data_IF_025830069359
#
_entry.id   IF_025830069359
#
_cell.length_a   1.000
_cell.length_b   1.000
_cell.length_c   1.000
_cell.angle_alpha   90.00
_cell.angle_beta   90.00
_cell.angle_gamma   90.00
#
_symmetry.space_group_name_H-M   'P 1'
#
loop_
_entity.id
_entity.type
_entity.pdbx_description
1 polymer ?
#
# COMPACT_ATOMS: atom_id res chain seq x y z
N UNK A 1 -37.13 45.50 -34.74
CA UNK A 1 -37.47 44.54 -34.55
C UNK A 1 -37.15 43.72 -33.37
N UNK A 2 -37.85 43.70 -32.24
CA UNK A 2 -38.00 43.20 -31.01
C UNK A 2 -36.97 43.36 -29.48
N UNK A 3 -37.36 43.89 -28.56
CA UNK A 3 -36.63 44.70 -27.74
C UNK A 3 -36.70 43.80 -26.67
N UNK A 4 -35.54 44.33 -25.77
CA UNK A 4 -35.67 44.02 -24.05
C UNK A 4 -36.45 43.30 -23.25
N UNK A 5 -36.18 42.56 -22.64
CA UNK A 5 -37.27 41.96 -21.61
C UNK A 5 -36.40 41.54 -19.96
N UNK A 6 -35.87 42.52 -19.31
CA UNK A 6 -35.43 41.87 -17.68
C UNK A 6 -36.64 42.36 -16.91
N UNK A 7 -37.23 41.54 -15.87
CA UNK A 7 -37.85 41.71 -15.09
C UNK A 7 -37.61 40.80 -13.83
N UNK A 8 -37.22 41.97 -12.49
CA UNK A 8 -37.23 41.28 -11.59
C UNK A 8 -38.72 40.88 -10.59
N UNK A 9 -38.48 40.21 -9.75
CA UNK A 9 -39.28 40.46 -8.24
C UNK A 9 -39.80 39.23 -7.94
N UNK A 10 -39.60 38.64 -6.49
CA UNK A 10 -40.65 38.30 -5.51
C UNK A 10 -40.93 36.84 -5.81
N UNK A 11 -41.03 36.07 -4.50
CA UNK A 11 -40.91 35.76 -3.15
C UNK A 11 -42.60 35.69 -2.55
N UNK A 12 -41.96 33.96 -2.42
CA UNK A 12 -43.34 33.47 -1.13
C UNK A 12 -42.84 31.79 -0.57
N UNK A 13 -42.53 31.44 0.51
CA UNK A 13 -43.08 30.72 1.49
C UNK A 13 -42.37 29.92 1.12
N UNK A 14 -41.39 29.14 2.42
CA UNK A 14 -41.14 28.44 3.15
C UNK A 14 -42.41 27.47 3.96
N UNK A 15 -42.87 25.67 3.45
CA UNK A 15 -43.81 24.97 4.51
C UNK A 15 -42.18 24.05 5.08
N UNK A 16 -42.42 24.24 6.57
CA UNK A 16 -42.11 23.00 7.21
C UNK A 16 -43.19 22.05 7.30
N UNK A 17 -42.87 20.71 7.44
CA UNK A 17 -44.00 19.41 7.63
C UNK A 17 -43.52 18.97 9.12
N UNK A 18 -44.31 18.41 9.62
CA UNK A 18 -44.05 18.37 11.22
C UNK A 18 -43.34 16.66 11.68
N UNK A 19 -43.31 16.89 12.52
CA UNK A 19 -42.25 15.69 13.20
C UNK A 19 -43.65 15.35 14.16
N UNK A 20 -43.70 13.63 14.16
CA UNK A 20 -44.83 13.12 15.11
C UNK A 20 -43.47 12.15 16.02
N UNK A 21 -43.50 12.53 17.17
CA UNK A 21 -43.21 11.43 18.33
C UNK A 21 -44.19 11.02 18.73
N UNK A 22 -43.98 9.32 19.09
CA UNK A 22 -44.46 9.01 19.61
C UNK A 22 -43.81 7.42 20.51
N UNK A 23 -43.30 8.28 21.76
CA UNK A 23 -43.00 7.33 23.30
C UNK A 23 -43.80 6.63 23.40
N UNK A 24 -43.83 4.79 23.58
CA UNK A 24 -44.46 3.94 24.69
C UNK A 24 -43.18 2.94 25.35
N UNK A 25 -43.32 3.69 26.42
CA UNK A 25 -42.82 2.72 28.06
C UNK A 25 -44.02 1.31 27.99
N UNK A 26 -43.66 0.56 28.51
CA UNK A 26 -42.99 0.01 29.74
C UNK A 26 -43.28 -1.50 29.85
N UNK A 27 -42.49 -2.01 30.96
CA UNK A 27 -42.75 -3.70 31.91
C UNK A 27 -41.98 -4.56 31.59
N UNK A 28 -41.01 -4.80 32.43
CA UNK A 28 -41.03 -5.71 33.33
C UNK A 28 -41.30 -7.30 33.38
N UNK A 29 -40.94 -8.17 33.90
CA UNK A 29 -40.49 -8.44 34.88
C UNK A 29 -39.11 -9.98 35.09
N UNK A 30 -38.56 -9.91 36.15
CA UNK A 30 -38.72 -11.26 36.70
C UNK A 30 -37.36 -12.58 36.53
N UNK A 31 -36.52 -12.42 37.41
CA UNK A 31 -35.61 -13.64 38.15
C UNK A 31 -36.15 -15.43 37.81
N UNK A 32 -35.47 -16.21 38.04
CA UNK A 32 -34.92 -17.56 38.72
C UNK A 32 -34.76 -18.39 37.78
N UNK A 33 -33.68 -19.09 38.07
CA UNK A 33 -32.99 -19.37 39.37
C UNK A 33 -32.23 -21.04 39.15
N UNK A 34 -31.23 -21.06 39.47
CA UNK A 34 -30.26 -22.10 39.72
C UNK A 34 -29.99 -23.85 38.64
N UNK A 35 -29.02 -23.93 38.75
CA UNK A 35 -28.00 -25.16 39.14
C UNK A 35 -27.76 -26.10 37.63
N UNK A 36 -26.16 -26.32 37.67
CA UNK A 36 -25.88 -27.31 37.21
C UNK A 36 -24.66 -27.45 36.54
N UNK A 37 -23.17 -27.48 37.51
CA UNK A 37 -22.19 -28.19 36.79
C UNK A 37 -20.84 -28.07 35.86
N UNK A 38 -19.75 -27.51 36.29
CA UNK A 38 -18.70 -27.54 36.02
C UNK A 38 -18.24 -28.18 34.25
N UNK A 39 -17.58 -26.94 33.76
CA UNK A 39 -16.37 -27.52 33.13
C UNK A 39 -15.42 -26.36 32.45
N UNK A 40 -14.55 -25.88 33.64
CA UNK A 40 -13.74 -24.97 32.89
C UNK A 40 -13.03 -25.55 31.43
N UNK A 41 -13.32 -25.30 30.51
CA UNK A 41 -12.94 -25.20 29.03
C UNK A 41 -11.98 -23.83 28.36
N UNK A 42 -10.64 -23.24 29.03
CA UNK A 42 -10.10 -22.38 28.46
C UNK A 42 -9.86 -23.06 26.73
N UNK A 43 -10.76 -22.29 26.00
CA UNK A 43 -10.64 -21.70 24.69
C UNK A 43 -8.73 -21.44 24.38
N UNK A 44 -7.52 -22.70 24.59
CA UNK A 44 -6.45 -22.05 24.02
C UNK A 44 -6.43 -21.43 22.64
N UNK A 45 -6.55 -19.91 22.57
CA UNK A 45 -6.27 -19.41 21.02
C UNK A 45 -4.81 -19.56 20.48
N UNK A 46 -4.41 -20.91 19.86
CA UNK A 46 -3.34 -21.08 19.37
C UNK A 46 -3.43 -19.95 18.32
N UNK A 47 -2.49 -18.91 18.06
CA UNK A 47 -2.28 -17.85 16.99
C UNK A 47 -1.77 -18.98 15.67
N UNK A 48 -2.31 -19.22 14.64
CA UNK A 48 -2.20 -20.40 13.68
C UNK A 48 -1.70 -19.69 12.44
N UNK A 49 -0.73 -18.48 12.67
CA UNK A 49 0.28 -17.66 11.81
C UNK A 49 1.45 -18.23 11.68
N UNK A 50 1.81 -19.05 12.71
CA UNK A 50 3.56 -19.19 12.81
C UNK A 50 3.51 -20.61 11.49
N UNK A 51 3.85 -20.24 10.49
CA UNK A 51 4.50 -21.47 9.30
C UNK A 51 6.16 -21.48 9.90
N UNK A 52 6.45 -22.79 10.67
CA UNK A 52 7.93 -22.89 10.94
C UNK A 52 8.68 -23.66 9.76
N UNK A 53 9.56 -23.06 9.80
CA UNK A 53 10.69 -23.08 8.16
C UNK A 53 11.03 -24.25 7.96
N UNK A 54 11.02 -24.42 6.65
CA UNK A 54 11.97 -25.97 5.87
C UNK A 54 13.54 -25.63 6.14
N UNK A 55 13.90 -27.16 6.42
CA UNK A 55 15.31 -26.78 6.78
C UNK A 55 16.67 -26.21 6.22
N UNK A 56 16.39 -26.07 4.82
CA UNK A 56 17.10 -25.79 3.53
C UNK A 56 17.44 -24.33 3.51
N UNK A 57 17.01 -23.54 4.28
CA UNK A 57 17.05 -22.23 4.05
C UNK A 57 18.35 -21.07 4.93
N UNK A 58 18.62 -21.79 5.59
CA UNK A 58 19.66 -21.34 6.66
C UNK A 58 20.05 -20.20 6.65
N UNK A 59 21.14 -20.18 5.59
CA UNK A 59 22.44 -19.51 5.34
C UNK A 59 22.16 -18.26 4.89
N UNK A 60 20.96 -17.85 4.54
CA UNK A 60 20.63 -16.85 3.58
C UNK A 60 19.59 -16.11 4.28
N UNK A 61 19.30 -16.61 5.39
CA UNK A 61 18.23 -15.46 5.98
C UNK A 61 19.08 -14.61 7.56
N UNK A 62 19.57 -13.55 6.63
CA UNK A 62 20.07 -12.45 7.45
C UNK A 62 18.85 -11.67 8.07
N UNK A 63 18.33 -11.08 9.04
CA UNK A 63 17.47 -10.42 9.71
C UNK A 63 17.83 -8.92 9.08
N UNK A 64 16.45 -8.79 8.30
CA UNK A 64 16.72 -7.18 7.79
C UNK A 64 16.23 -6.35 8.94
N UNK A 65 15.28 -6.50 9.69
CA UNK A 65 14.40 -4.94 10.16
C UNK A 65 13.98 -5.93 11.49
N UNK A 66 13.40 -5.24 12.71
CA UNK A 66 12.63 -5.69 13.60
C UNK A 66 11.21 -5.15 13.66
N UNK A 67 10.21 -5.23 13.74
CA UNK A 67 8.99 -4.27 13.52
C UNK A 67 8.78 -3.67 14.98
N UNK A 68 7.76 -2.69 15.10
CA UNK A 68 7.35 -2.04 16.23
C UNK A 68 7.12 -3.10 17.75
N UNK A 69 6.65 -4.08 17.07
CA UNK A 69 6.21 -5.55 18.22
C UNK A 69 7.52 -6.41 18.32
N UNK A 70 8.51 -6.07 17.98
CA UNK A 70 9.55 -6.75 18.40
C UNK A 70 9.61 -7.97 17.71
N UNK A 71 8.81 -8.21 16.47
CA UNK A 71 8.91 -9.41 15.66
C UNK A 71 9.75 -9.32 14.15
N UNK A 72 11.03 -9.87 14.07
CA UNK A 72 11.86 -9.76 13.35
C UNK A 72 11.50 -10.15 11.86
N UNK A 73 11.59 -9.02 10.79
CA UNK A 73 11.62 -9.80 8.98
C UNK A 73 13.23 -10.31 8.72
N UNK A 74 12.50 -11.21 7.93
CA UNK A 74 13.71 -12.02 7.13
C UNK A 74 12.94 -11.92 5.75
N UNK A 75 14.25 -12.10 4.29
CA UNK A 75 13.67 -12.27 3.26
C UNK A 75 13.21 -14.12 3.58
N UNK A 76 12.04 -14.61 2.48
CA UNK A 76 11.59 -15.64 2.90
C UNK A 76 12.33 -16.54 1.34
N UNK A 77 12.45 -15.83 0.39
CA UNK A 77 13.19 -16.16 -0.70
C UNK A 77 14.41 -15.47 -1.12
N UNK A 78 15.20 -16.29 -2.16
CA UNK A 78 16.66 -15.64 -2.62
C UNK A 78 16.34 -14.78 -3.70
N UNK A 79 15.59 -14.71 -4.13
CA UNK A 79 15.01 -13.15 -4.46
C UNK A 79 14.66 -11.58 -3.73
N UNK A 80 14.25 -12.33 -2.86
CA UNK A 80 14.08 -11.37 -1.84
C UNK A 80 14.85 -10.89 -0.80
N UNK A 81 15.65 -11.72 -0.98
CA UNK A 81 17.21 -11.24 -0.44
C UNK A 81 18.15 -10.24 -1.54
N UNK A 82 17.80 -10.98 -2.62
CA UNK A 82 18.75 -9.90 -3.72
C UNK A 82 17.81 -8.40 -4.10
N UNK A 83 16.59 -8.60 -3.68
CA UNK A 83 15.96 -7.35 -3.38
C UNK A 83 16.07 -6.29 -2.58
N UNK A 84 16.63 -6.97 -1.17
CA UNK A 84 16.71 -6.46 -0.18
C UNK A 84 17.98 -5.57 0.02
N UNK A 85 19.04 -6.51 -0.72
CA UNK A 85 20.55 -6.17 -1.09
C UNK A 85 20.47 -5.08 -1.86
N UNK A 86 20.01 -5.19 -3.08
CA UNK A 86 20.04 -3.96 -4.44
C UNK A 86 19.19 -3.00 -3.46
N UNK A 87 18.27 -2.80 -2.95
CA UNK A 87 17.73 -1.56 -2.35
C UNK A 87 18.84 -0.90 -1.73
N UNK A 88 20.04 -1.46 -1.05
CA UNK A 88 20.61 -1.22 0.52
C UNK A 88 22.35 -0.52 -0.47
N UNK A 89 22.15 -1.03 -1.86
CA UNK A 89 23.29 -1.01 -2.38
C UNK A 89 23.50 0.34 -3.40
N UNK A 90 22.55 -0.01 -4.44
CA UNK A 90 22.11 0.65 -5.32
C UNK A 90 21.15 1.88 -5.58
N UNK A 91 21.66 3.55 -6.04
CA UNK A 91 20.72 4.54 -5.84
C UNK A 91 19.39 4.30 -6.72
N UNK A 92 19.15 3.16 -7.49
CA UNK A 92 18.14 2.71 -8.02
C UNK A 92 17.86 1.38 -8.11
N UNK A 93 16.84 0.87 -7.84
CA UNK A 93 16.49 -0.41 -7.83
C UNK A 93 14.29 -0.84 -8.07
N UNK A 94 14.47 -1.66 -9.71
CA UNK A 94 13.04 -1.63 -10.27
C UNK A 94 12.78 -3.02 -9.31
N UNK A 95 11.68 -3.63 -9.20
CA UNK A 95 11.34 -4.59 -9.07
C UNK A 95 10.48 -5.08 -9.51
N UNK A 96 9.77 -6.42 -10.23
CA UNK A 96 9.27 -6.69 -11.37
C UNK A 96 8.58 -7.51 -10.50
N UNK A 97 7.17 -8.26 -10.98
CA UNK A 97 6.50 -9.32 -10.45
C UNK A 97 4.85 -9.50 -9.72
N UNK A 98 4.73 -10.58 -9.59
CA UNK A 98 3.09 -10.76 -8.88
C UNK A 98 3.02 -10.25 -7.98
N UNK A 99 1.59 -9.96 -7.49
CA UNK A 99 1.08 -9.41 -5.78
C UNK A 99 1.32 -10.82 -5.27
N UNK A 100 1.56 -10.16 -3.43
CA UNK A 100 2.17 -11.27 -3.17
C UNK A 100 3.36 -11.48 -3.03
N UNK A 101 4.71 -11.04 -3.65
CA UNK A 101 5.65 -11.08 -3.43
C UNK A 101 6.31 -10.66 -2.43
N UNK A 102 5.97 -9.71 -1.79
CA UNK A 102 6.43 -8.59 -1.18
C UNK A 102 7.03 -7.59 -1.36
N UNK A 103 7.14 -7.56 -2.70
CA UNK A 103 7.87 -6.08 -3.40
C UNK A 103 7.35 -4.78 -2.57
N UNK A 104 6.03 -4.59 -2.54
CA UNK A 104 5.66 -3.26 -1.89
C UNK A 104 6.23 -3.15 -0.29
N UNK A 105 5.91 -3.99 0.56
CA UNK A 105 6.03 -3.71 1.80
C UNK A 105 7.71 -4.15 1.97
N UNK A 106 8.43 -5.22 1.21
CA UNK A 106 9.91 -4.96 1.62
C UNK A 106 10.88 -3.97 1.11
N UNK A 107 10.02 -3.45 0.13
CA UNK A 107 10.90 -1.53 -0.29
C UNK A 107 10.44 -0.85 1.29
N UNK A 108 9.26 -0.45 1.68
CA UNK A 108 8.67 0.18 2.99
C UNK A 108 9.89 -0.41 4.32
N UNK A 109 9.70 -1.82 4.41
CA UNK A 109 10.84 -2.09 5.36
C UNK A 109 11.95 -1.16 5.34
N UNK A 110 12.92 -1.32 4.02
CA UNK A 110 14.27 -0.76 3.81
C UNK A 110 14.14 1.03 3.57
N UNK A 111 12.95 1.09 3.59
CA UNK A 111 13.26 2.64 3.85
C UNK A 111 13.24 3.13 5.18
N UNK A 112 12.10 2.41 5.92
CA UNK A 112 11.97 2.39 7.82
C UNK A 112 13.39 2.10 8.09
N UNK A 113 14.48 1.35 7.58
CA UNK A 113 15.63 1.02 7.97
C UNK A 113 16.49 2.13 7.61
N UNK A 114 16.66 2.55 6.31
CA UNK A 114 17.55 3.68 5.98
C UNK A 114 17.28 4.98 6.99
N UNK A 115 15.86 5.18 6.93
CA UNK A 115 15.65 6.86 7.60
C UNK A 115 16.37 6.08 9.46
N UNK A 116 15.79 5.42 9.81
CA UNK A 116 16.63 5.19 11.34
C UNK A 116 17.85 4.90 11.55
N UNK A 117 18.80 4.61 10.18
CA UNK A 117 20.20 4.09 10.50
C UNK A 117 20.85 5.32 10.14
N UNK A 118 20.05 6.37 9.60
CA UNK A 118 20.97 7.65 9.35
C UNK A 118 20.94 8.15 7.93
N UNK A 119 21.08 6.83 7.11
CA UNK A 119 21.15 6.88 5.51
C UNK A 119 20.84 7.77 4.68
N UNK A 120 19.22 8.83 5.01
CA UNK A 120 18.55 9.37 4.96
C UNK A 120 17.62 9.98 6.13
N UNK A 121 17.36 11.66 5.47
CA UNK A 121 16.65 12.01 6.41
C UNK A 121 15.05 12.40 6.34
N UNK A 122 14.41 11.65 5.38
CA UNK A 122 13.18 11.36 4.45
C UNK A 122 12.48 10.03 3.83
N UNK A 123 11.18 9.89 4.05
CA UNK A 123 10.95 8.81 3.28
C UNK A 123 10.10 9.32 2.37
N UNK A 124 9.90 8.88 1.30
CA UNK A 124 8.88 9.73 0.22
C UNK A 124 7.74 8.06 -0.45
N UNK A 125 6.55 8.09 -0.13
CA UNK A 125 5.71 7.10 -1.10
C UNK A 125 5.04 7.57 -1.32
N UNK A 126 4.77 6.93 -2.51
CA UNK A 126 4.16 7.48 -3.68
C UNK A 126 3.51 6.49 -5.16
N UNK A 127 2.32 6.79 -5.44
CA UNK A 127 1.31 6.17 -6.10
C UNK A 127 1.12 7.25 -7.28
N UNK A 128 0.97 6.87 -8.36
CA UNK A 128 0.72 7.02 -9.70
C UNK A 128 -1.58 7.22 -8.89
N UNK A 129 -1.92 8.26 -9.16
CA UNK A 129 -3.72 7.88 -9.40
C UNK A 129 -4.40 7.17 -10.79
N UNK A 130 -4.68 6.33 -10.53
CA UNK A 130 -5.22 5.26 -11.60
C UNK A 130 -6.77 5.57 -11.39
N UNK A 131 -7.60 5.64 -12.49
CA UNK A 131 -9.16 6.27 -12.17
C UNK A 131 -9.87 4.48 -12.17
N UNK A 132 -9.54 3.24 -11.01
CA UNK A 132 -10.13 2.27 -11.20
C UNK A 132 -11.04 2.12 -11.05
N UNK A 133 -12.06 2.13 -12.26
CA UNK A 133 -13.40 2.46 -12.59
C UNK A 133 -14.73 3.44 -11.73
N UNK A 134 -14.25 4.11 -10.72
CA UNK A 134 -14.69 5.31 -9.99
C UNK A 134 -13.93 6.50 -10.25
N UNK A 135 -14.80 7.70 -10.56
CA UNK A 135 -13.53 8.74 -11.18
C UNK A 135 -13.35 8.99 -9.57
N UNK A 136 -12.21 9.58 -9.37
CA UNK A 136 -11.85 10.20 -7.95
C UNK A 136 -12.66 11.34 -7.39
N UNK A 137 -13.17 11.84 -8.47
CA UNK A 137 -13.95 12.53 -7.92
C UNK A 137 -15.67 12.78 -7.06
N UNK A 138 -15.79 11.12 -7.31
CA UNK A 138 -17.21 10.73 -6.31
C UNK A 138 -16.98 10.41 -4.64
N UNK A 139 -15.96 10.64 -4.64
CA UNK A 139 -15.92 10.40 -2.84
C UNK A 139 -16.15 11.98 -2.53
N UNK A 140 -17.31 12.12 -1.57
CA UNK A 140 -17.12 12.87 -0.34
C UNK A 140 -16.28 13.72 0.40
N UNK A 141 -15.69 14.61 0.66
CA UNK A 141 -14.41 15.19 1.23
C UNK A 141 -13.43 15.52 0.71
N UNK A 142 -12.52 15.91 1.85
CA UNK A 142 -11.29 16.35 1.65
C UNK A 142 -10.48 15.48 0.44
N UNK A 143 -9.51 16.27 -0.09
CA UNK A 143 -8.54 14.94 -0.96
C UNK A 143 -7.79 14.02 -0.30
N UNK A 144 -7.70 14.46 0.88
CA UNK A 144 -6.86 13.39 1.67
C UNK A 144 -7.99 12.13 2.22
N UNK A 145 -9.20 12.90 2.35
CA UNK A 145 -10.15 11.41 2.80
C UNK A 145 -10.45 11.09 1.65
N UNK A 146 -9.87 11.31 0.08
CA UNK A 146 -10.06 10.58 -0.98
C UNK A 146 -9.38 9.24 -1.73
N UNK A 147 -8.20 10.35 -1.04
CA UNK A 147 -6.87 9.18 -1.71
C UNK A 147 -6.71 8.28 -0.65
N UNK A 148 -7.27 8.43 1.19
CA UNK A 148 -6.86 7.22 2.07
C UNK A 148 -7.14 5.81 1.77
N UNK A 149 -8.08 5.52 0.87
CA UNK A 149 -8.22 4.31 0.88
C UNK A 149 -7.07 3.22 0.10
N UNK A 150 -6.43 4.04 -0.81
CA UNK A 150 -5.34 3.37 -1.66
C UNK A 150 -4.13 3.55 -1.61
N UNK A 151 -3.99 4.31 -0.66
CA UNK A 151 -3.13 4.39 0.32
C UNK A 151 -2.84 3.61 1.60
N UNK A 152 -3.87 2.68 2.06
CA UNK A 152 -3.99 1.88 3.44
C UNK A 152 -2.71 1.09 3.15
N UNK A 153 -2.55 -0.01 2.60
CA UNK A 153 -1.66 -0.64 2.53
C UNK A 153 -0.11 0.06 2.76
N UNK A 154 0.19 1.07 2.47
CA UNK A 154 1.60 1.52 2.30
C UNK A 154 1.43 2.22 4.38
N UNK A 155 0.30 2.71 4.53
CA UNK A 155 0.05 3.11 6.02
C UNK A 155 0.48 1.31 6.83
N UNK A 156 -0.40 0.53 6.23
CA UNK A 156 0.04 -0.69 7.23
C UNK A 156 0.96 -1.25 7.51
N UNK A 157 1.50 -0.98 6.17
CA UNK A 157 3.57 -1.72 6.45
C UNK A 157 4.06 -0.61 7.23
N UNK A 158 3.92 0.58 6.80
CA UNK A 158 4.50 1.52 7.97
C UNK A 158 4.29 1.74 9.52
N UNK A 159 2.80 1.23 10.00
CA UNK A 159 2.69 0.79 11.14
C UNK A 159 3.10 -0.69 11.88
N UNK A 160 3.25 -1.33 10.53
CA UNK A 160 4.06 -2.57 11.47
C UNK A 160 5.51 -2.38 11.70
N UNK A 161 6.01 -1.68 10.96
CA UNK A 161 7.82 -1.65 10.95
C UNK A 161 8.02 -0.14 12.12
N UNK A 162 7.09 0.81 12.36
CA UNK A 162 7.55 1.76 13.37
C UNK A 162 6.53 2.50 14.76
N UNK A 163 5.10 1.33 14.23
CA UNK A 163 3.75 1.81 15.26
C UNK A 163 3.15 3.09 14.51
N UNK A 164 2.18 3.13 14.95
CA UNK A 164 1.13 3.88 14.27
C UNK A 164 1.02 5.48 15.04
N UNK A 165 1.85 5.63 16.46
CA UNK A 165 1.87 6.67 17.00
C UNK A 165 3.04 7.81 16.45
N UNK A 166 4.48 6.37 16.14
CA UNK A 166 5.62 7.36 15.66
C UNK A 166 4.90 7.41 14.09
N UNK A 167 4.61 6.80 13.62
CA UNK A 167 4.39 7.06 11.72
C UNK A 167 3.69 8.26 12.12
N UNK A 168 2.53 8.66 12.41
CA UNK A 168 1.59 10.19 12.68
C UNK A 168 2.57 11.12 13.17
N UNK A 169 3.93 11.18 14.06
CA UNK A 169 4.46 11.35 14.55
C UNK A 169 5.68 12.36 13.33
N UNK A 170 6.01 11.33 12.52
CA UNK A 170 6.64 11.13 11.23
C UNK A 170 6.41 12.28 10.45
N UNK A 171 5.14 11.85 9.87
CA UNK A 171 3.97 12.40 9.06
C UNK A 171 4.50 13.83 9.22
N UNK A 172 3.94 14.09 10.57
CA UNK A 172 3.47 15.68 10.97
C UNK A 172 4.76 16.18 10.97
N UNK A 173 6.24 15.52 11.27
CA UNK A 173 7.62 16.25 11.11
C UNK A 173 7.60 16.59 9.67
N UNK A 174 7.02 15.82 8.54
CA UNK A 174 7.53 15.52 7.08
C UNK A 174 9.02 14.52 6.90
N UNK A 175 8.79 13.69 8.02
CA UNK A 175 9.73 12.76 8.02
C UNK A 175 9.38 11.62 6.96
N UNK A 176 8.16 11.49 6.64
CA UNK A 176 7.30 10.19 6.04
C UNK A 176 6.75 11.40 5.28
N UNK A 177 6.33 11.47 3.85
CA UNK A 177 5.63 11.69 2.97
C UNK A 177 4.93 10.86 2.48
N UNK A 178 3.69 10.86 1.87
CA UNK A 178 2.69 9.97 1.17
C UNK A 178 2.29 10.97 0.03
N UNK A 179 2.23 10.62 -1.08
CA UNK A 179 1.57 11.75 -1.59
C UNK A 179 1.59 11.24 -3.35
N UNK A 180 0.75 11.42 -3.87
CA UNK A 180 0.40 11.12 -5.51
C UNK A 180 1.43 11.57 -6.15
N UNK A 181 1.41 10.35 -7.42
CA UNK A 181 3.14 10.72 -8.27
C UNK A 181 3.21 12.04 -8.41
N UNK A 182 2.16 13.11 -9.00
CA UNK A 182 2.25 14.13 -9.80
C UNK A 182 2.41 15.22 -8.69
N UNK A 183 3.06 14.76 -7.35
CA UNK A 183 3.71 15.96 -6.53
C UNK A 183 5.22 15.95 -6.58
N UNK A 184 5.52 14.43 -7.21
CA UNK A 184 6.63 14.64 -7.65
C UNK A 184 7.43 15.93 -8.53
N UNK A 185 6.40 16.18 -9.56
CA UNK A 185 6.95 16.98 -10.39
C UNK A 185 7.95 17.95 -9.91
N UNK A 186 8.87 18.93 -10.58
CA UNK A 186 9.47 19.93 -10.45
C UNK A 186 10.42 19.74 -8.87
N UNK A 187 10.26 18.70 -8.48
CA UNK A 187 11.10 18.69 -6.73
C UNK A 187 12.44 18.23 -7.81
N UNK A 188 13.60 18.05 -6.50
CA UNK A 188 14.79 17.30 -6.22
C UNK A 188 14.72 16.73 -5.06
N UNK A 189 14.91 15.46 -5.34
CA UNK A 189 14.53 14.28 -3.90
C UNK A 189 15.92 14.33 -3.17
N UNK A 190 16.52 15.11 -2.22
CA UNK A 190 17.84 15.16 -1.60
C UNK A 190 17.87 14.14 -0.91
N UNK A 191 18.63 13.33 -0.29
CA UNK A 191 18.60 12.97 1.24
C UNK A 191 17.34 12.14 1.66
N UNK A 192 16.64 11.16 0.49
CA UNK A 192 15.73 10.61 0.92
C UNK A 192 15.69 9.10 0.22
N UNK A 193 14.92 8.37 0.94
CA UNK A 193 14.63 7.30 0.10
C UNK A 193 13.24 7.25 -0.09
N UNK A 194 13.06 7.20 -1.62
CA UNK A 194 11.57 7.64 -2.38
C UNK A 194 11.11 6.13 -3.09
N UNK A 195 9.53 5.88 -2.73
CA UNK A 195 9.02 4.41 -3.14
C UNK A 195 8.25 4.88 -4.20
N UNK A 196 8.11 4.49 -5.14
CA UNK A 196 6.98 4.39 -6.21
C UNK A 196 6.25 2.80 -7.02
N UNK A 197 5.07 2.89 -5.90
CA UNK A 197 4.39 1.86 -6.10
C UNK A 197 3.43 2.07 -7.07
N UNK A 198 2.84 0.49 -7.54
CA UNK A 198 2.27 0.32 -9.06
C UNK A 198 2.69 1.25 -10.16
N UNK A 199 3.89 1.19 -10.54
CA UNK A 199 4.63 1.58 -11.82
C UNK A 199 4.31 0.99 -13.13
N UNK A 200 3.39 -0.09 -12.99
CA UNK A 200 2.98 -0.39 -14.13
C UNK A 200 1.82 0.33 -15.00
N UNK A 201 1.15 1.18 -13.34
CA UNK A 201 0.14 2.15 -13.92
C UNK A 201 1.05 3.91 -14.08
N UNK A 202 2.01 3.91 -14.81
CA UNK A 202 2.60 5.08 -15.17
C UNK A 202 3.07 4.86 -16.19
N UNK A 203 2.75 6.08 -17.30
CA UNK A 203 3.38 6.27 -18.51
C UNK A 203 4.96 6.44 -18.72
N UNK A 204 5.20 6.16 -20.04
CA UNK A 204 7.54 6.00 -20.08
C UNK A 204 7.29 7.79 -19.56
N UNK A 205 6.29 8.35 -19.62
CA UNK A 205 6.70 10.23 -19.33
C UNK A 205 6.99 10.58 -17.73
N UNK A 206 5.95 9.43 -17.68
CA UNK A 206 5.95 9.95 -16.17
C UNK A 206 6.97 9.30 -15.29
N UNK A 207 7.52 7.76 -15.83
CA UNK A 207 8.66 7.23 -15.10
C UNK A 207 9.95 7.92 -15.40
N UNK A 208 9.72 8.70 -16.42
CA UNK A 208 11.18 9.68 -16.70
C UNK A 208 11.11 10.72 -15.88
N UNK A 209 9.96 11.07 -15.86
CA UNK A 209 10.00 12.19 -14.85
C UNK A 209 10.29 11.91 -13.30
N UNK A 210 9.49 10.90 -12.58
CA UNK A 210 9.88 10.50 -11.61
C UNK A 210 11.34 10.05 -11.57
N UNK A 211 12.07 9.51 -12.10
CA UNK A 211 13.27 8.67 -12.25
C UNK A 211 14.49 9.84 -12.11
N UNK A 212 13.82 11.40 -13.08
CA UNK A 212 14.72 12.69 -13.05
C UNK A 212 14.99 13.42 -11.66
N UNK A 213 13.73 12.97 -10.86
CA UNK A 213 13.91 13.86 -9.55
C UNK A 213 15.08 13.31 -8.30
N UNK A 214 15.77 12.10 -8.36
CA UNK A 214 16.56 11.55 -7.64
C UNK A 214 17.98 12.03 -7.92
N UNK A 215 18.31 12.92 -6.03
CA UNK A 215 19.03 13.92 -5.71
C UNK A 215 20.46 13.56 -4.86
N UNK A 216 20.86 14.27 -4.29
CA UNK A 216 22.09 13.96 -3.48
C UNK A 216 21.58 12.99 -2.21
N UNK A 217 22.54 11.84 -2.19
CA UNK A 217 22.25 10.95 -1.02
C UNK A 217 21.06 10.58 -1.02
N UNK A 218 20.44 9.80 -1.79
CA UNK A 218 18.87 9.54 -2.31
C UNK A 218 18.94 8.06 -2.98
N UNK A 219 17.91 7.27 -2.41
CA UNK A 219 17.56 5.99 -2.81
C UNK A 219 15.88 5.92 -3.43
N UNK A 220 15.68 5.36 -4.70
CA UNK A 220 14.49 5.34 -5.36
C UNK A 220 14.21 3.79 -5.92
N UNK A 221 13.36 3.10 -5.30
CA UNK A 221 12.77 1.69 -5.50
C UNK A 221 11.42 2.16 -6.33
N UNK A 222 11.19 1.47 -7.28
CA UNK A 222 9.82 1.52 -7.62
C UNK A 222 9.14 -0.24 -8.37
N UNK A 223 8.42 -0.21 -7.47
CA UNK A 223 7.99 -1.72 -7.58
C UNK A 223 6.59 -1.51 -8.84
N UNK A 224 6.11 -3.10 -9.65
CA UNK A 224 5.32 -2.67 -10.16
C UNK A 224 4.78 -4.43 -10.78
N UNK A 225 3.87 -4.66 -11.25
CA UNK A 225 3.17 -5.87 -11.74
C UNK A 225 3.11 -5.67 -13.33
N UNK A 226 3.95 -5.97 -14.40
CA UNK A 226 3.52 -5.65 -15.33
C UNK A 226 1.95 -6.46 -15.76
N UNK A 227 1.35 -7.78 -15.28
CA UNK A 227 0.41 -8.30 -15.69
C UNK A 227 -1.10 -7.59 -15.08
N UNK A 228 -1.06 -6.53 -13.74
CA UNK A 228 -1.79 -5.93 -13.86
C UNK A 228 -2.07 -4.82 -13.55
N UNK A 229 -2.09 -4.23 -15.37
CA UNK A 229 -2.08 -2.41 -16.10
C UNK A 229 -3.54 -2.10 -15.81
N UNK A 230 -3.64 -1.23 -15.11
CA UNK A 230 -5.03 -0.91 -14.55
C UNK A 230 -5.35 0.43 -15.57
N UNK A 231 -4.39 0.97 -16.54
CA UNK A 231 -4.03 1.90 -17.77
C UNK A 231 -4.39 1.35 -18.60
N UNK A 232 -5.14 1.76 -19.75
CA UNK A 232 -5.77 1.35 -21.29
C UNK A 232 -4.65 0.38 -21.94
N UNK A 233 -5.02 -0.38 -22.93
CA UNK A 233 -3.89 -1.25 -23.27
C UNK A 233 -2.79 -0.52 -23.82
N UNK A 234 -1.21 -1.03 -23.98
CA UNK A 234 -0.45 -0.42 -24.36
C UNK A 234 0.08 1.10 -23.58
N UNK A 235 -0.92 1.35 -22.77
CA UNK A 235 -0.01 2.83 -22.24
C UNK A 235 1.03 2.71 -21.18
N UNK A 236 1.34 1.70 -20.64
CA UNK A 236 2.09 1.22 -19.54
C UNK A 236 3.18 1.37 -20.02
N UNK A 237 4.44 2.04 -19.34
CA UNK A 237 5.44 2.75 -19.75
C UNK A 237 6.58 1.24 -18.92
N UNK A 238 6.08 0.54 -17.69
CA UNK A 238 7.28 -0.09 -17.36
C UNK A 238 8.22 -0.62 -17.77
N UNK A 239 7.50 -1.80 -18.58
CA UNK A 239 8.66 -2.74 -19.90
C UNK A 239 9.09 -2.28 -20.47
N UNK A 240 8.81 -0.83 -20.82
CA UNK A 240 9.93 0.00 -21.97
C UNK A 240 11.19 0.57 -21.07
N UNK A 241 10.28 0.95 -19.46
CA UNK A 241 11.51 1.99 -18.93
C UNK A 241 12.31 0.78 -18.82
N UNK A 242 11.69 -0.13 -18.10
CA UNK A 242 13.12 -1.04 -17.85
C UNK A 242 14.30 -1.60 -18.56
N UNK A 243 13.73 -2.24 -19.91
CA UNK A 243 14.20 -2.12 -20.95
C UNK A 243 15.32 -1.04 -21.29
N UNK A 244 15.08 -0.03 -21.00
CA UNK A 244 16.05 1.66 -21.68
C UNK A 244 16.95 1.63 -19.99
N UNK A 245 16.52 1.34 -19.04
CA UNK A 245 17.23 1.54 -17.58
C UNK A 245 18.18 0.23 -17.46
N UNK A 246 17.92 -1.17 -18.19
CA UNK A 246 18.59 -2.32 -17.30
C UNK A 246 20.30 -1.86 -17.98
N UNK A 247 20.81 -1.33 -18.39
CA UNK A 247 21.76 -0.60 -19.25
C UNK A 247 22.71 0.56 -18.31
N UNK A 248 21.93 0.94 -17.54
CA UNK A 248 22.30 1.92 -16.73
C UNK A 248 22.64 1.72 -15.81
N UNK A 249 24.52 2.34 -14.87
CA UNK A 249 25.18 1.75 -14.17
C UNK A 249 24.58 2.76 -12.93
N UNK A 250 24.54 1.87 -11.85
CA UNK A 250 23.66 2.28 -10.81
C UNK A 250 22.21 1.68 -10.34
N UNK A 251 21.77 1.27 -11.20
CA UNK A 251 20.10 0.62 -11.49
C UNK A 251 20.34 -0.90 -11.63
N UNK A 252 19.44 -1.51 -10.91
CA UNK A 252 19.16 -2.80 -10.17
C UNK A 252 17.78 -3.35 -11.11
N UNK A 253 17.26 -4.05 -11.38
CA UNK A 253 16.43 -4.58 -11.47
C UNK A 253 16.55 -6.19 -11.40
N UNK A 254 15.35 -6.21 -10.18
CA UNK A 254 14.66 -7.37 -9.95
C UNK A 254 13.21 -7.81 -9.98
N UNK A 255 13.34 -9.35 -11.13
CA UNK A 255 12.23 -9.91 -10.93
C UNK A 255 11.87 -10.73 -10.24
N UNK A 256 10.66 -10.55 -9.41
CA UNK A 256 9.96 -12.29 -8.89
C UNK A 256 9.25 -12.55 -10.18
N UNK A 257 8.76 -14.25 -9.44
CA UNK A 257 8.33 -15.06 -10.36
C UNK A 257 6.79 -15.20 -9.25
N UNK A 258 6.48 -16.28 -9.75
CA UNK A 258 5.34 -17.08 -8.80
C UNK A 258 5.63 -18.05 -7.81
N UNK A 259 6.58 -19.12 -8.16
CA UNK A 259 7.71 -19.14 -6.52
C UNK A 259 8.28 -17.86 -5.49
N UNK A 260 8.20 -16.87 -6.28
CA UNK A 260 8.29 -15.52 -4.61
C UNK A 260 6.85 -15.30 -4.03
N UNK A 261 6.08 -15.60 -4.98
CA UNK A 261 4.66 -15.58 -3.59
C UNK A 261 4.50 -16.11 -2.43
N UNK A 262 5.01 -15.19 -1.31
CA UNK A 262 4.71 -15.89 -0.14
C UNK A 262 3.28 -15.48 0.84
N UNK A 263 2.41 -16.30 0.15
CA UNK A 263 0.57 -16.82 1.35
C UNK A 263 0.64 -17.67 2.43
N UNK A 264 -0.35 -17.51 3.30
CA UNK A 264 -0.89 -18.19 3.85
C UNK A 264 -1.01 -19.35 3.33
N UNK A 265 -0.82 -20.38 4.02
CA UNK A 265 -1.06 -21.67 3.32
C UNK A 265 -2.94 -21.83 3.05
N UNK A 266 -3.67 -21.42 3.67
CA UNK A 266 -5.01 -21.66 3.18
C UNK A 266 -5.43 -20.74 2.65
N UNK A 267 -4.71 -19.50 2.12
CA UNK A 267 -4.84 -18.59 0.24
C UNK A 267 -4.67 -19.09 -0.64
N UNK A 268 -3.59 -20.37 -0.11
CA UNK A 268 -2.73 -20.98 -1.77
C UNK A 268 -3.90 -22.09 -1.88
N UNK A 269 -4.63 -23.02 -0.81
CA UNK A 269 -5.53 -23.41 -0.85
C UNK A 269 -6.90 -23.10 -1.32
N UNK A 270 -7.13 -21.92 -1.48
CA UNK A 270 -8.52 -21.79 -1.80
C UNK A 270 -8.03 -20.58 -3.38
N UNK A 271 -6.68 -20.23 -3.17
CA UNK A 271 -6.58 -20.07 -5.26
C UNK A 271 -6.54 -21.37 -6.04
N UNK A 272 -6.33 -21.96 -5.41
CA UNK A 272 -5.81 -23.83 -6.44
C UNK A 272 -7.63 -23.61 -6.60
N UNK A 273 -8.41 -24.00 -5.60
CA UNK A 273 -9.86 -24.84 -5.46
C UNK A 273 -10.44 -23.46 -7.02
N UNK A 274 -10.19 -22.19 -6.71
CA UNK A 274 -10.62 -21.14 -7.80
C UNK A 274 -10.08 -21.43 -9.26
N UNK A 275 -8.71 -21.58 -9.55
CA UNK A 275 -7.59 -22.28 -10.24
C UNK A 275 -8.29 -23.38 -11.14
N UNK A 276 -8.77 -24.18 -10.05
CA UNK A 276 -9.37 -25.29 -10.92
C UNK A 276 -10.83 -25.24 -11.65
N UNK A 277 -11.39 -24.95 -10.96
CA UNK A 277 -12.74 -24.47 -11.36
C UNK A 277 -12.46 -23.84 -13.03
N UNK A 278 -11.73 -22.97 -13.03
CA UNK A 278 -11.77 -21.71 -13.97
C UNK A 278 -11.05 -22.81 -15.27
N UNK A 279 -9.98 -23.33 -15.02
CA UNK A 279 -9.00 -24.43 -16.19
C UNK A 279 -10.58 -25.76 -16.51
N UNK A 280 -11.72 -25.67 -16.04
CA UNK A 280 -12.28 -26.67 -16.03
C UNK A 280 -13.40 -26.23 -17.11
N UNK A 281 -13.26 -24.85 -17.00
CA UNK A 281 -14.49 -24.59 -17.72
C UNK A 281 -14.23 -23.94 -19.12
#
# INVERSE_FOLDING_TARGET
>A
MLQKKEQNGEGSDVTYLPEEHADLDSDRNEANGLNGGHRNGTLDQTDHDDMEPSEALDSTRQKVYVTARGKPIYPRTHRQAAYLESIQKNPVTICLGPAGTGKTFLAIVMACRKLLDGDVDRIILTRPAVEAGESLGFLPGDLNQKVDPYLRPVYDALYECLGMEKVHSMIAARKIEIAPLAYMRGRTLNHAMVVLDEAQNCTLAQLKMFLTRLGRNSFMCLGGDETQVDLNPGKSGLLKAVRILERVSGISVIRFGKEDIVRNAIVERIVAAFEEEESEG
#
